data_IF_237436306745
#
_entry.id   IF_237436306745
#
_cell.length_a   1.000
_cell.length_b   1.000
_cell.length_c   1.000
_cell.angle_alpha   90.00
_cell.angle_beta   90.00
_cell.angle_gamma   90.00
#
_symmetry.space_group_name_H-M   'P 1'
#
loop_
_entity.id
_entity.type
_entity.pdbx_description
1 polymer ?
#
# COMPACT_ATOMS: atom_id res chain seq x y z
N UNK A 1 -12.46 48.35 39.01
CA UNK A 1 -12.19 48.75 37.89
C UNK A 1 -13.38 48.87 37.05
N UNK A 2 -14.20 49.93 36.43
CA UNK A 2 -14.71 50.32 36.01
C UNK A 2 -15.75 50.14 34.48
N UNK A 3 -16.45 48.99 34.94
CA UNK A 3 -16.88 48.10 33.52
C UNK A 3 -17.47 48.53 32.09
N UNK A 4 -17.99 49.79 32.64
CA UNK A 4 -18.17 51.05 31.12
C UNK A 4 -17.28 51.17 30.57
N UNK A 5 -15.89 51.59 31.26
CA UNK A 5 -15.15 52.23 30.45
C UNK A 5 -14.34 50.75 29.72
N UNK A 6 -14.52 49.84 30.18
CA UNK A 6 -13.48 48.24 29.28
C UNK A 6 -14.29 48.22 27.66
N UNK A 7 -15.93 48.37 28.38
CA UNK A 7 -17.38 48.24 27.19
C UNK A 7 -16.70 49.20 26.17
N UNK A 8 -16.39 50.44 26.42
CA UNK A 8 -16.41 51.50 25.22
C UNK A 8 -14.74 51.02 25.03
N UNK A 9 -13.67 51.03 25.46
CA UNK A 9 -12.34 50.59 25.07
C UNK A 9 -12.66 49.55 24.00
N UNK A 10 -13.09 48.38 24.31
CA UNK A 10 -13.50 47.48 23.84
C UNK A 10 -13.58 47.63 21.88
N UNK A 11 -14.96 48.27 22.14
CA UNK A 11 -15.77 48.85 20.88
C UNK A 11 -14.87 49.56 20.25
N UNK A 12 -14.04 50.60 20.38
CA UNK A 12 -13.13 51.37 19.56
C UNK A 12 -11.83 50.36 19.00
N UNK A 13 -11.30 49.45 20.34
CA UNK A 13 -10.56 48.67 19.51
C UNK A 13 -11.09 47.36 18.53
N UNK A 14 -12.34 47.34 18.78
CA UNK A 14 -13.00 46.02 17.53
C UNK A 14 -12.99 46.93 16.28
N UNK A 15 -13.34 48.12 16.34
CA UNK A 15 -13.64 48.76 15.00
C UNK A 15 -12.63 48.94 14.67
N UNK A 16 -11.19 49.05 14.98
CA UNK A 16 -9.96 49.11 14.04
C UNK A 16 -9.15 47.95 13.99
N UNK A 17 -9.47 46.84 15.02
CA UNK A 17 -8.89 45.54 14.37
C UNK A 17 -9.53 44.97 13.51
N UNK A 18 -10.80 45.12 13.14
CA UNK A 18 -11.46 44.29 12.28
C UNK A 18 -11.05 44.88 10.31
N UNK A 19 -10.80 46.58 10.06
CA UNK A 19 -9.74 46.70 8.84
C UNK A 19 -8.47 45.98 8.69
N UNK A 20 -7.85 45.90 10.22
CA UNK A 20 -6.62 45.80 9.90
C UNK A 20 -6.26 44.04 9.85
N UNK A 21 -7.57 43.46 10.44
CA UNK A 21 -7.28 42.11 10.23
C UNK A 21 -7.67 41.79 8.69
N UNK A 22 -8.65 42.17 7.60
CA UNK A 22 -8.71 42.45 6.83
C UNK A 22 -7.65 42.42 5.71
N UNK A 23 -7.44 43.76 5.63
CA UNK A 23 -6.30 44.02 5.33
C UNK A 23 -4.63 43.15 5.36
N UNK A 24 -4.68 42.55 6.16
CA UNK A 24 -3.63 41.33 6.97
C UNK A 24 -3.78 40.43 5.62
N UNK A 25 -5.68 39.97 5.57
CA UNK A 25 -6.12 38.88 5.36
C UNK A 25 -6.01 38.71 3.62
N UNK A 26 -6.22 40.13 3.33
CA UNK A 26 -6.34 40.01 1.51
C UNK A 26 -5.05 39.77 1.22
N UNK A 27 -3.81 40.60 1.68
CA UNK A 27 -2.55 40.80 1.80
C UNK A 27 -1.90 39.49 1.23
N UNK A 28 -2.01 38.64 2.76
CA UNK A 28 -1.51 37.25 2.67
C UNK A 28 -2.27 36.73 1.57
N UNK A 29 -3.47 36.48 1.39
CA UNK A 29 -4.28 36.12 -0.28
C UNK A 29 -3.58 36.15 -1.39
N UNK A 30 -3.11 37.55 -1.35
CA UNK A 30 -2.87 37.94 -2.55
C UNK A 30 -0.96 37.67 -3.22
N UNK A 31 0.00 37.65 -1.86
CA UNK A 31 0.85 37.42 -1.61
C UNK A 31 1.18 36.03 -1.84
N UNK A 32 0.15 35.21 -1.30
CA UNK A 32 0.35 33.62 -1.35
C UNK A 32 0.91 32.76 -2.85
N UNK A 33 0.17 32.78 -3.85
CA UNK A 33 0.68 32.44 -4.49
C UNK A 33 2.08 32.36 -5.51
N UNK A 34 2.28 33.95 -5.55
CA UNK A 34 3.73 34.36 -5.14
C UNK A 34 4.99 33.84 -4.60
N UNK A 35 4.42 34.10 -3.11
CA UNK A 35 5.61 32.91 -2.29
C UNK A 35 5.89 31.52 -2.76
N UNK A 36 4.20 30.63 -2.96
CA UNK A 36 4.68 29.21 -3.62
C UNK A 36 5.27 28.89 -4.47
N UNK A 37 5.06 29.91 -5.80
CA UNK A 37 5.84 29.89 -7.03
C UNK A 37 7.66 30.20 -6.50
N UNK A 38 8.00 31.24 -5.50
CA UNK A 38 9.35 31.79 -5.14
C UNK A 38 9.86 29.99 -4.25
N UNK A 39 9.34 29.40 -3.60
CA UNK A 39 8.99 27.99 -3.14
C UNK A 39 10.23 27.35 -3.77
N UNK A 40 8.58 27.03 -4.66
CA UNK A 40 8.17 25.54 -5.38
C UNK A 40 10.05 25.12 -6.30
N UNK A 41 10.39 25.98 -6.73
CA UNK A 41 12.03 25.32 -7.10
C UNK A 41 12.83 25.15 -6.07
N UNK A 42 12.62 25.39 -5.04
CA UNK A 42 13.49 25.27 -3.65
C UNK A 42 13.07 23.57 -3.10
N UNK A 43 11.72 23.66 -2.70
CA UNK A 43 11.19 22.18 -3.03
C UNK A 43 11.80 20.71 -3.91
N UNK A 44 11.66 21.54 -5.51
CA UNK A 44 11.85 20.60 -6.37
C UNK A 44 13.59 19.78 -6.33
N UNK A 45 14.37 21.55 -6.02
CA UNK A 45 15.98 21.11 -5.78
C UNK A 45 15.70 19.90 -4.80
N UNK A 46 15.35 19.98 -3.44
CA UNK A 46 14.66 19.03 -2.85
C UNK A 46 14.65 18.02 -2.70
N UNK A 47 13.44 17.82 -3.11
CA UNK A 47 12.92 16.41 -3.04
C UNK A 47 14.02 15.47 -4.08
N UNK A 48 14.75 15.87 -5.34
CA UNK A 48 15.79 15.83 -6.24
C UNK A 48 16.92 15.06 -5.25
N UNK A 49 17.21 16.05 -4.32
CA UNK A 49 18.55 15.34 -3.23
C UNK A 49 17.72 13.77 -2.68
N UNK A 50 16.36 13.84 -2.55
CA UNK A 50 16.23 13.04 -1.58
C UNK A 50 15.20 11.69 -2.53
N UNK A 51 16.01 11.61 -4.17
CA UNK A 51 15.45 10.59 -4.46
C UNK A 51 14.42 10.96 -6.19
N UNK A 52 13.82 12.14 -5.56
CA UNK A 52 12.50 12.40 -6.83
C UNK A 52 12.43 13.47 -7.37
N UNK A 53 13.11 13.68 -8.73
CA UNK A 53 12.93 14.33 -9.61
C UNK A 53 11.51 14.74 -9.80
N UNK A 54 11.02 16.47 -9.74
CA UNK A 54 9.62 16.26 -9.98
C UNK A 54 9.84 17.70 -11.56
N UNK A 55 9.40 17.05 -12.33
CA UNK A 55 10.07 17.83 -13.99
C UNK A 55 9.20 19.08 -13.74
N UNK A 56 7.33 18.94 -13.90
CA UNK A 56 6.55 20.09 -13.46
C UNK A 56 5.38 20.15 -12.86
N UNK A 57 4.97 20.95 -11.85
CA UNK A 57 3.83 21.32 -10.60
C UNK A 57 3.43 22.61 -11.43
N UNK A 58 2.09 22.17 -11.50
CA UNK A 58 0.89 23.39 -11.90
C UNK A 58 0.01 23.08 -10.25
N UNK A 59 -0.81 24.61 -10.22
CA UNK A 59 -1.91 24.46 -9.25
C UNK A 59 -2.73 25.73 -10.13
N UNK A 60 -4.06 25.29 -9.55
CA UNK A 60 -4.74 26.51 -9.87
C UNK A 60 -5.16 27.82 -9.20
N UNK A 61 -5.09 27.86 -8.03
CA UNK A 61 -5.51 28.74 -7.17
C UNK A 61 -5.20 28.50 -5.56
N UNK A 62 -4.58 29.41 -4.83
CA UNK A 62 -4.16 29.25 -3.39
C UNK A 62 -5.26 30.33 -2.56
N UNK A 63 -5.93 29.11 -1.57
CA UNK A 63 -6.72 30.53 -0.67
C UNK A 63 -6.48 30.48 0.32
N UNK A 64 -5.84 31.26 1.06
CA UNK A 64 -5.39 31.54 2.34
C UNK A 64 -6.81 31.99 3.19
N UNK A 65 -7.21 30.77 4.75
CA UNK A 65 -8.60 31.16 5.36
C UNK A 65 -8.43 32.56 6.44
N UNK A 66 -9.76 33.21 6.60
CA UNK A 66 -9.96 34.48 7.29
C UNK A 66 -9.16 34.33 8.56
N UNK A 67 -9.02 33.05 9.02
CA UNK A 67 -7.93 33.17 10.40
C UNK A 67 -6.66 33.18 9.92
N UNK A 68 -6.12 33.51 9.11
CA UNK A 68 -4.77 32.74 8.52
C UNK A 68 -4.15 31.19 9.28
N UNK A 69 -4.94 30.70 9.55
CA UNK A 69 -5.12 28.93 10.03
C UNK A 69 -4.53 28.18 9.29
N UNK A 70 -5.26 28.27 7.80
CA UNK A 70 -5.04 27.60 7.09
C UNK A 70 -4.93 27.81 5.27
N UNK A 71 -4.16 26.98 4.75
CA UNK A 71 -4.06 27.19 3.44
C UNK A 71 -4.37 26.10 2.47
N UNK A 72 -4.88 26.45 1.49
CA UNK A 72 -5.99 25.36 0.49
C UNK A 72 -5.18 25.88 -0.85
N UNK A 73 -4.12 24.41 -1.14
CA UNK A 73 -3.58 24.68 -2.67
C UNK A 73 -4.56 23.68 -3.47
N UNK A 74 -5.24 24.44 -4.27
CA UNK A 74 -6.46 23.45 -5.38
C UNK A 74 -5.87 23.55 -6.64
N UNK A 75 -6.17 22.20 -7.30
CA UNK A 75 -5.77 21.45 -9.26
C UNK A 75 -4.48 21.40 -9.11
N UNK A 76 -3.88 20.76 -8.13
CA UNK A 76 -2.15 20.29 -8.19
C UNK A 76 -1.93 19.35 -9.47
N UNK A 77 -1.19 20.03 -9.70
CA UNK A 77 -0.72 18.73 -10.90
C UNK A 77 0.35 18.30 -11.17
N UNK A 78 1.11 17.41 -11.05
CA UNK A 78 2.67 17.04 -11.09
C UNK A 78 3.16 15.89 -11.58
N UNK A 79 3.96 16.37 -12.42
CA UNK A 79 4.70 15.05 -13.20
C UNK A 79 6.46 14.70 -12.18
N UNK A 80 6.61 13.87 -11.88
CA UNK A 80 8.10 13.48 -11.28
C UNK A 80 8.52 11.93 -11.51
N UNK A 81 9.88 11.73 -11.11
CA UNK A 81 10.42 10.93 -11.56
C UNK A 81 11.49 10.24 -10.42
N UNK A 82 11.52 8.97 -9.92
CA UNK A 82 12.67 8.51 -9.40
C UNK A 82 14.19 9.01 -9.71
N UNK A 83 14.79 8.76 -8.98
CA UNK A 83 16.38 9.47 -9.66
C UNK A 83 17.15 8.38 -10.71
N UNK A 84 17.55 9.46 -11.74
CA UNK A 84 17.89 9.25 -12.93
C UNK A 84 19.47 8.15 -12.61
N UNK A 85 18.92 7.04 -12.96
CA UNK A 85 20.63 6.29 -12.68
C UNK A 85 20.13 4.66 -11.82
N UNK A 86 19.13 5.19 -11.22
CA UNK A 86 18.71 3.71 -10.24
C UNK A 86 18.17 2.85 -11.53
N UNK A 87 17.40 1.34 -11.77
CA UNK A 87 17.01 0.55 -12.58
C UNK A 87 15.74 0.78 -12.43
N UNK A 88 14.95 1.08 -11.43
CA UNK A 88 13.60 1.66 -11.28
C UNK A 88 13.40 2.99 -11.28
N UNK A 89 13.72 3.77 -12.58
CA UNK A 89 12.62 4.79 -13.20
C UNK A 89 11.61 4.51 -12.86
N UNK A 90 10.68 5.85 -12.01
CA UNK A 90 9.15 5.51 -12.20
C UNK A 90 8.51 6.39 -12.46
N UNK A 91 8.63 6.80 -13.75
CA UNK A 91 7.95 7.89 -14.27
C UNK A 91 6.50 7.82 -13.76
N UNK A 92 6.10 9.25 -13.30
CA UNK A 92 4.52 8.95 -12.53
C UNK A 92 3.89 10.25 -12.68
N UNK A 93 2.06 10.67 -13.13
CA UNK A 93 1.75 11.82 -12.82
C UNK A 93 1.02 11.65 -11.50
N UNK A 94 1.11 12.81 -10.96
CA UNK A 94 0.35 13.07 -9.81
C UNK A 94 -0.69 14.46 -9.88
N UNK A 95 -1.73 13.77 -9.99
CA UNK A 95 -2.77 15.15 -9.84
C UNK A 95 -3.53 15.12 -8.46
N UNK A 96 -3.96 16.14 -8.20
CA UNK A 96 -4.34 16.40 -6.63
C UNK A 96 -5.32 17.69 -6.81
N UNK A 97 -7.02 17.42 -6.26
CA UNK A 97 -8.19 18.53 -6.55
C UNK A 97 -7.37 19.09 -5.74
N UNK A 98 -7.35 18.98 -4.23
CA UNK A 98 -6.69 19.81 -3.16
C UNK A 98 -5.98 19.59 -2.45
N UNK A 99 -5.21 20.20 -1.87
CA UNK A 99 -4.22 20.20 -0.28
C UNK A 99 -4.67 21.25 0.60
N UNK A 100 -4.72 21.25 1.62
CA UNK A 100 -5.22 21.26 2.53
C UNK A 100 -3.85 21.41 3.83
N UNK A 101 -3.15 22.59 3.98
CA UNK A 101 -2.40 22.65 5.20
C UNK A 101 -2.89 23.52 6.30
N UNK A 102 -3.45 22.90 7.45
CA UNK A 102 -3.57 23.73 8.77
C UNK A 102 -2.79 23.85 9.73
N UNK A 103 -3.05 24.75 10.56
CA UNK A 103 -2.48 25.40 12.00
C UNK A 103 -3.32 25.03 12.89
N UNK A 104 -2.84 24.07 14.01
CA UNK A 104 -3.93 23.65 15.10
C UNK A 104 -3.59 24.27 15.99
N UNK A 105 -2.18 24.44 16.21
CA UNK A 105 -1.66 25.22 17.50
C UNK A 105 -0.57 26.42 17.26
N UNK A 106 -0.71 27.63 17.09
CA UNK A 106 -0.17 28.48 17.02
C UNK A 106 1.23 28.80 18.03
N UNK A 107 1.08 27.81 18.69
CA UNK A 107 2.32 27.98 19.84
C UNK A 107 3.61 26.91 19.69
N UNK A 108 2.54 26.19 19.16
CA UNK A 108 4.07 24.95 19.15
C UNK A 108 4.17 24.79 17.62
N UNK A 109 3.17 25.69 16.76
CA UNK A 109 3.72 25.33 15.19
C UNK A 109 3.34 23.83 14.44
N UNK A 110 2.53 23.46 15.16
CA UNK A 110 1.95 22.09 14.67
C UNK A 110 0.76 22.01 14.39
N UNK A 111 0.38 21.26 12.99
CA UNK A 111 -0.84 21.41 12.37
C UNK A 111 -1.46 20.11 11.59
N UNK A 112 -2.05 20.17 10.51
CA UNK A 112 -2.19 18.73 9.49
C UNK A 112 -2.23 18.99 8.26
N UNK A 113 -1.88 17.82 7.25
CA UNK A 113 -1.64 18.47 6.04
C UNK A 113 -3.01 17.12 5.32
N UNK A 114 -4.11 17.62 4.66
CA UNK A 114 -4.79 16.62 3.79
C UNK A 114 -4.68 16.81 2.41
N UNK A 115 -4.61 15.66 1.82
CA UNK A 115 -4.82 15.56 0.48
C UNK A 115 -6.07 15.28 -0.14
N UNK A 116 -6.44 15.75 -0.99
CA UNK A 116 -8.05 15.01 -1.21
C UNK A 116 -8.39 15.05 -2.54
N UNK A 117 -9.06 13.34 -3.42
CA UNK A 117 -8.92 13.33 -4.59
C UNK A 117 -8.05 12.95 -5.17
N UNK A 118 -6.74 12.25 -5.23
CA UNK A 118 -5.59 12.57 -5.69
C UNK A 118 -5.33 10.92 -6.37
N UNK A 119 -4.67 11.42 -7.70
CA UNK A 119 -4.72 10.08 -8.50
C UNK A 119 -3.29 10.19 -9.10
N UNK A 120 -2.52 8.68 -8.77
CA UNK A 120 -1.12 8.87 -9.20
C UNK A 120 -0.85 7.47 -10.20
N UNK A 121 -0.82 7.88 -11.62
CA UNK A 121 -0.42 7.27 -12.50
C UNK A 121 0.52 6.93 -12.93
N UNK A 122 1.26 5.83 -12.64
CA UNK A 122 2.72 4.94 -12.86
C UNK A 122 2.75 5.04 -15.19
N UNK A 123 4.10 5.24 -15.12
CA UNK A 123 4.00 4.65 -16.84
C UNK A 123 4.18 3.17 -16.98
N UNK A 124 3.77 2.75 -17.54
CA UNK A 124 3.52 1.44 -18.36
C UNK A 124 4.98 0.60 -18.60
N UNK A 125 6.24 1.79 -19.29
CA UNK A 125 6.98 1.15 -19.54
C UNK A 125 8.02 0.65 -17.70
N UNK A 126 7.55 1.39 -17.11
CA UNK A 126 8.10 1.51 -15.61
C UNK A 126 8.09 0.31 -14.63
N UNK A 127 6.62 -0.36 -14.63
CA UNK A 127 6.35 -1.27 -14.07
C UNK A 127 6.66 -2.67 -14.73
N UNK A 128 7.38 -3.52 -13.77
CA UNK A 128 7.07 -4.80 -14.66
C UNK A 128 5.87 -5.39 -14.96
N UNK A 129 6.02 -6.56 -15.96
CA UNK A 129 5.03 -6.63 -16.86
C UNK A 129 4.24 -8.10 -15.82
N UNK A 130 4.87 -8.28 -14.88
CA UNK A 130 4.00 -9.38 -14.34
C UNK A 130 3.46 -8.04 -12.93
N UNK A 131 3.30 -7.66 -12.52
CA UNK A 131 2.77 -6.65 -11.67
C UNK A 131 1.53 -6.13 -11.84
N UNK A 132 0.21 -6.21 -11.16
CA UNK A 132 -1.11 -6.22 -11.34
C UNK A 132 -1.12 -4.76 -11.39
N UNK A 133 -0.59 -4.15 -10.75
CA UNK A 133 -0.74 -3.01 -10.46
C UNK A 133 -0.70 -1.83 -11.70
N UNK A 134 -1.48 -0.94 -11.61
CA UNK A 134 -1.36 0.70 -12.74
C UNK A 134 -1.61 1.31 -11.41
N UNK A 135 -2.23 2.04 -11.11
CA UNK A 135 -2.29 3.68 -10.31
C UNK A 135 -3.49 3.18 -9.02
N UNK A 136 -3.43 4.35 -8.71
CA UNK A 136 -3.72 5.17 -7.49
C UNK A 136 -5.15 5.94 -8.30
N UNK A 137 -6.55 5.83 -7.49
CA UNK A 137 -7.45 7.13 -8.01
C UNK A 137 -8.06 7.45 -6.26
N UNK A 138 -8.87 8.47 -6.70
CA UNK A 138 -9.30 8.70 -5.61
C UNK A 138 -8.78 8.89 -3.96
N UNK A 139 -7.92 8.96 -4.56
CA UNK A 139 -6.77 8.86 -2.89
C UNK A 139 -6.92 10.24 -2.15
N UNK A 140 -7.01 9.73 -1.04
CA UNK A 140 -7.11 10.67 0.70
C UNK A 140 -5.70 10.27 1.46
N UNK A 141 -5.55 11.26 1.85
CA UNK A 141 -4.33 11.47 3.03
C UNK A 141 -4.39 12.35 3.88
N UNK A 142 -4.10 11.87 5.33
CA UNK A 142 -4.71 13.22 6.36
C UNK A 142 -3.10 12.33 7.10
N UNK A 143 -2.25 13.57 7.33
CA UNK A 143 -1.72 13.66 8.44
C UNK A 143 -1.60 14.97 9.37
N UNK A 144 -2.26 14.37 10.63
CA UNK A 144 -2.04 14.94 11.83
C UNK A 144 -1.03 15.25 12.73
N UNK A 145 -0.55 16.24 13.07
CA UNK A 145 0.40 17.55 14.17
C UNK A 145 1.44 16.88 13.47
N UNK A 146 1.62 17.58 12.40
CA UNK A 146 3.06 18.04 11.88
C UNK A 146 3.74 19.07 11.92
N UNK A 147 4.88 19.62 12.26
CA UNK A 147 5.98 20.44 12.25
C UNK A 147 5.67 21.43 11.02
N UNK A 148 4.45 22.31 10.79
CA UNK A 148 4.60 23.24 9.34
C UNK A 148 5.43 24.22 9.22
N UNK A 149 6.17 24.71 10.07
CA UNK A 149 6.97 25.77 10.51
C UNK A 149 8.44 24.81 10.01
N UNK A 150 8.70 23.82 9.96
CA UNK A 150 9.49 23.01 9.83
C UNK A 150 9.67 21.97 8.71
N UNK A 151 9.70 22.57 7.62
CA UNK A 151 9.16 21.54 6.34
C UNK A 151 9.77 20.37 6.26
N UNK A 152 11.10 20.65 6.24
CA UNK A 152 12.41 19.58 6.20
C UNK A 152 11.78 18.34 7.31
N UNK A 153 11.32 18.99 8.22
CA UNK A 153 11.27 18.11 9.48
C UNK A 153 10.37 17.29 9.41
N UNK A 154 8.95 17.99 8.84
CA UNK A 154 7.63 17.11 8.63
C UNK A 154 7.73 16.00 7.33
N UNK A 155 8.34 16.88 6.04
CA UNK A 155 8.93 15.78 4.82
C UNK A 155 9.24 14.76 5.57
N UNK A 156 10.19 14.86 6.26
CA UNK A 156 10.65 13.64 7.33
C UNK A 156 10.31 12.64 7.78
N UNK A 157 9.35 13.11 8.65
CA UNK A 157 8.05 12.52 9.45
C UNK A 157 7.34 11.87 8.78
N UNK A 158 6.80 12.73 7.48
CA UNK A 158 6.16 12.04 6.45
C UNK A 158 6.33 10.86 5.63
N UNK A 159 7.44 11.36 5.04
CA UNK A 159 8.46 9.86 4.96
C UNK A 159 8.44 9.05 5.40
N UNK A 160 9.23 9.15 6.49
CA UNK A 160 9.23 7.96 7.78
C UNK A 160 7.86 6.89 8.01
N UNK A 161 6.57 8.31 8.14
CA UNK A 161 5.33 7.32 8.28
C UNK A 161 4.93 6.40 7.20
N UNK A 162 5.09 7.19 5.91
CA UNK A 162 4.35 6.00 4.98
C UNK A 162 5.60 4.98 4.85
N UNK A 163 6.62 5.51 4.70
CA UNK A 163 8.05 4.01 4.30
C UNK A 163 7.46 3.27 5.55
N UNK A 164 7.58 3.52 7.25
CA UNK A 164 7.14 2.47 7.83
C UNK A 164 5.91 1.49 7.71
N UNK A 165 4.15 2.34 6.92
CA UNK A 165 3.64 1.88 6.63
C UNK A 165 3.34 1.32 5.70
N UNK A 166 4.40 1.16 4.39
CA UNK A 166 4.40 0.35 3.50
C UNK A 166 5.45 -0.66 3.64
N UNK A 167 6.32 -0.56 4.48
CA UNK A 167 7.30 -1.57 4.65
C UNK A 167 6.92 -2.75 5.90
N UNK A 168 6.41 -2.22 7.00
CA UNK A 168 6.04 -2.99 8.01
C UNK A 168 4.62 -3.38 8.35
N UNK A 169 3.62 -2.50 7.33
CA UNK A 169 2.18 -2.90 7.55
C UNK A 169 1.62 -1.80 8.97
N UNK A 170 2.54 -0.95 9.39
CA UNK A 170 2.19 -0.46 10.59
C UNK A 170 3.23 1.06 10.44
N UNK A 171 2.23 2.13 11.01
CA UNK A 171 2.72 3.22 11.46
C UNK A 171 2.62 3.60 13.09
N UNK A 172 3.38 4.53 13.26
CA UNK A 172 3.29 5.74 14.42
C UNK A 172 2.77 6.64 14.02
N UNK A 173 1.80 7.50 14.84
CA UNK A 173 0.91 8.70 14.37
C UNK A 173 -0.08 8.89 13.31
N UNK A 174 -0.89 9.77 13.68
CA UNK A 174 -1.96 10.16 13.14
C UNK A 174 -1.96 10.37 11.67
N UNK A 175 -1.37 8.80 10.59
CA UNK A 175 -1.39 8.69 9.57
C UNK A 175 -2.69 8.10 8.64
N UNK A 176 -3.55 8.60 8.22
CA UNK A 176 -4.77 7.81 7.06
C UNK A 176 -4.67 8.75 6.09
N UNK A 177 -4.75 7.24 5.52
CA UNK A 177 -4.91 7.32 3.80
C UNK A 177 -6.45 5.79 3.72
N UNK A 178 -6.92 6.96 2.66
CA UNK A 178 -7.74 5.93 1.61
C UNK A 178 -7.73 6.19 0.06
N UNK A 179 -7.85 4.92 -0.77
CA UNK A 179 -7.89 5.43 -2.37
C UNK A 179 -8.12 4.00 -2.82
N UNK A 180 -8.41 4.03 -4.47
CA UNK A 180 -8.61 2.97 -5.03
C UNK A 180 -7.41 2.58 -6.00
N UNK A 181 -6.82 1.28 -5.48
CA UNK A 181 -6.16 0.67 -6.22
C UNK A 181 -6.35 0.07 -7.25
N UNK A 182 -5.92 0.44 -8.49
CA UNK A 182 -6.39 -0.13 -10.12
C UNK A 182 -5.35 -1.30 -10.27
N UNK A 183 -6.12 -2.11 -10.32
CA UNK A 183 -5.39 -3.55 -10.81
C UNK A 183 -5.81 -4.33 -12.15
N UNK A 184 -5.07 -4.23 -13.05
CA UNK A 184 -5.01 -5.05 -14.62
C UNK A 184 -5.27 -6.57 -14.06
N UNK A 185 -6.57 -7.08 -14.75
CA UNK A 185 -6.63 -8.58 -14.95
C UNK A 185 -6.98 -9.22 -16.44
N UNK A 186 -5.89 -9.19 -17.09
CA UNK A 186 -6.13 -9.34 -18.76
C UNK A 186 -6.57 -7.72 -19.20
N UNK A 187 -7.34 -7.98 -19.70
CA UNK A 187 -8.39 -6.50 -20.22
C UNK A 187 -9.04 -6.10 -19.53
N UNK A 188 -9.49 -6.24 -18.38
CA UNK A 188 -10.25 -5.91 -17.10
C UNK A 188 -9.45 -5.03 -15.95
N UNK A 189 -9.89 -3.55 -15.89
CA UNK A 189 -9.55 -3.02 -14.35
C UNK A 189 -10.49 -3.05 -13.54
N UNK A 190 -9.94 -3.02 -12.27
CA UNK A 190 -10.34 -3.89 -11.01
C UNK A 190 -9.90 -3.17 -10.37
N UNK A 191 -10.66 -2.19 -9.70
CA UNK A 191 -10.10 -0.83 -7.94
C UNK A 191 -10.70 -1.77 -7.17
N UNK A 192 -9.76 -1.44 -6.03
CA UNK A 192 -9.77 -2.22 -4.73
C UNK A 192 -9.22 -1.03 -3.59
N UNK A 193 -10.60 -0.80 -2.63
CA UNK A 193 -9.87 0.23 -1.53
C UNK A 193 -9.18 -0.20 -1.31
N UNK A 194 -8.10 0.45 -0.61
CA UNK A 194 -7.22 0.29 -0.03
C UNK A 194 -6.65 1.42 1.15
N UNK A 195 -7.04 1.20 2.36
CA UNK A 195 -7.03 2.04 3.55
C UNK A 195 -6.26 2.03 5.30
N UNK A 196 -6.38 3.21 5.32
CA UNK A 196 -5.48 3.05 6.71
C UNK A 196 -6.50 2.65 7.78
N UNK A 197 -6.57 1.58 8.50
CA UNK A 197 -7.50 1.24 9.77
C UNK A 197 -6.51 1.48 11.24
N UNK A 198 -7.00 1.90 11.92
CA UNK A 198 -6.78 2.22 13.31
C UNK A 198 -6.91 0.82 14.13
N UNK A 199 -5.65 0.20 14.75
CA UNK A 199 -5.89 -0.83 15.56
C UNK A 199 -4.76 -0.53 16.79
N UNK A 200 -5.62 -0.13 17.67
CA UNK A 200 -4.52 0.18 18.78
C UNK A 200 -3.84 1.43 18.98
N UNK A 201 -2.38 1.00 19.02
CA UNK A 201 -2.20 2.52 18.55
C UNK A 201 -0.98 2.69 17.59
N UNK A 202 -1.59 1.96 17.11
CA UNK A 202 -1.02 1.62 15.57
C UNK A 202 -2.01 1.80 14.12
N UNK A 203 -1.56 2.33 12.66
CA UNK A 203 -2.67 2.05 11.87
C UNK A 203 -2.22 1.19 11.18
N UNK A 204 -2.42 0.52 10.28
CA UNK A 204 -2.12 -0.24 9.48
C UNK A 204 -2.76 -0.67 7.74
N UNK A 205 -2.01 -0.53 6.95
CA UNK A 205 -3.20 -0.43 5.20
C UNK A 205 -3.97 -1.97 5.29
N UNK A 206 -4.61 -1.63 4.92
CA UNK A 206 -5.91 -3.24 4.60
C UNK A 206 -6.54 -2.54 3.17
N UNK A 207 -6.93 -3.80 2.48
CA UNK A 207 -7.84 -3.72 1.19
C UNK A 207 -8.85 -4.12 2.33
N UNK A 208 -10.28 -3.84 1.44
CA UNK A 208 -11.64 -4.34 1.56
C UNK A 208 -11.91 -6.04 1.23
N UNK A 209 -11.89 -6.99 2.38
CA UNK A 209 -12.01 -8.32 1.98
C UNK A 209 -13.26 -8.32 0.60
N UNK A 210 -14.02 -7.77 0.18
CA UNK A 210 -15.08 -7.72 -1.06
C UNK A 210 -14.23 -7.16 -1.96
N UNK A 211 -13.33 -6.49 -1.88
CA UNK A 211 -13.06 -6.33 -3.22
C UNK A 211 -11.46 -7.27 -3.46
N UNK A 212 -11.02 -7.78 -2.47
CA UNK A 212 -10.16 -9.08 -2.77
C UNK A 212 -10.76 -10.20 -3.20
N UNK A 213 -12.20 -10.60 -3.03
CA UNK A 213 -13.23 -12.03 -3.02
C UNK A 213 -13.40 -11.16 -4.70
N UNK A 214 -13.73 -9.57 -5.04
CA UNK A 214 -13.62 -9.39 -6.49
C UNK A 214 -12.46 -9.64 -7.84
N UNK A 215 -11.15 -9.64 -6.73
CA UNK A 215 -10.18 -9.27 -7.49
C UNK A 215 -9.43 -10.78 -8.10
N UNK A 216 -9.61 -11.42 -6.68
CA UNK A 216 -9.79 -13.15 -6.93
C UNK A 216 -10.61 -14.06 -8.05
N UNK A 217 -11.82 -13.21 -7.75
CA UNK A 217 -12.66 -14.15 -8.62
C UNK A 217 -12.37 -13.71 -9.71
N UNK A 218 -11.89 -12.26 -10.41
CA UNK A 218 -11.32 -12.20 -11.77
C UNK A 218 -10.18 -12.47 -12.42
N UNK A 219 -9.39 -12.56 -11.36
CA UNK A 219 -8.20 -13.35 -11.68
C UNK A 219 -8.42 -15.10 -11.34
N UNK A 220 -9.32 -15.61 -11.45
CA UNK A 220 -9.95 -16.79 -11.22
C UNK A 220 -8.89 -17.48 -10.36
N UNK A 221 -8.68 -16.75 -9.34
CA UNK A 221 -7.59 -17.75 -7.86
C UNK A 221 -9.03 -17.60 -7.29
N UNK A 222 -8.69 -19.20 -6.72
CA UNK A 222 -9.79 -19.88 -6.19
C UNK A 222 -8.88 -19.43 -3.96
N UNK A 223 -9.54 -18.36 -3.64
CA UNK A 223 -9.02 -18.08 -2.17
C UNK A 223 -9.85 -18.29 -1.04
N UNK A 224 -9.47 -19.33 -0.25
CA UNK A 224 -10.19 -19.76 1.05
C UNK A 224 -10.69 -18.10 1.79
N UNK A 225 -11.50 -18.21 2.64
CA UNK A 225 -12.31 -16.87 3.45
C UNK A 225 -10.71 -16.18 4.00
N UNK A 226 -10.04 -17.57 4.75
CA UNK A 226 -8.75 -17.17 5.90
C UNK A 226 -7.70 -16.40 5.43
N UNK A 227 -7.71 -17.04 3.69
CA UNK A 227 -6.55 -16.18 2.51
C UNK A 227 -7.55 -15.05 2.84
N UNK A 228 -8.45 -14.84 2.46
CA UNK A 228 -8.88 -13.50 2.08
C UNK A 228 -8.89 -12.12 3.25
N UNK A 229 -9.11 -12.81 4.03
CA UNK A 229 -8.72 -11.96 5.27
C UNK A 229 -7.20 -11.81 5.57
N UNK A 230 -6.23 -12.31 5.88
CA UNK A 230 -4.78 -12.31 5.44
C UNK A 230 -4.36 -11.67 4.38
N UNK A 231 -4.73 -11.91 3.23
CA UNK A 231 -4.09 -10.91 1.94
C UNK A 231 -5.03 -9.39 2.23
N UNK A 232 -6.17 -9.38 2.86
CA UNK A 232 -6.58 -8.36 2.62
C UNK A 232 -6.01 -7.11 4.12
N UNK A 233 -5.06 -8.19 4.86
CA UNK A 233 -4.33 -7.60 6.05
C UNK A 233 -2.64 -7.04 5.44
N UNK A 234 -2.43 -7.85 4.36
CA UNK A 234 -0.83 -7.63 3.76
C UNK A 234 -1.19 -7.00 2.41
N UNK A 235 -1.67 -5.49 2.22
CA UNK A 235 -2.15 -5.65 0.69
C UNK A 235 -1.19 -5.64 -0.09
N UNK A 236 0.11 -4.84 0.11
CA UNK A 236 1.42 -4.87 -0.40
C UNK A 236 2.67 -6.51 -1.01
N UNK A 237 1.59 -7.08 -0.52
CA UNK A 237 2.62 -8.66 -0.55
C UNK A 237 1.26 -9.08 -1.37
N UNK A 238 0.26 -8.94 -1.34
CA UNK A 238 -0.99 -9.37 -2.18
C UNK A 238 -1.25 -9.27 -3.52
N UNK A 239 -0.04 -8.61 -4.79
CA UNK A 239 0.28 -8.54 -6.19
C UNK A 239 1.34 -10.06 -6.10
N UNK A 240 1.96 -9.81 -4.89
CA UNK A 240 3.03 -10.98 -5.44
C UNK A 240 2.56 -12.28 -5.11
N UNK A 241 1.49 -12.08 -4.37
CA UNK A 241 1.05 -13.67 -3.81
C UNK A 241 0.14 -14.06 -5.30
N UNK A 242 -0.33 -13.38 -5.52
CA UNK A 242 -1.12 -13.55 -6.26
C UNK A 242 -0.43 -14.22 -7.42
N UNK A 243 1.00 -13.50 -7.90
CA UNK A 243 1.75 -14.17 -9.38
C UNK A 243 2.09 -15.21 -9.18
N UNK A 244 2.48 -15.20 -7.51
CA UNK A 244 3.06 -16.37 -7.10
C UNK A 244 1.97 -18.51 -7.64
N UNK A 245 1.29 -17.55 -6.97
CA UNK A 245 0.09 -18.46 -6.88
C UNK A 245 -0.40 -18.51 -8.72
N UNK A 246 -0.71 -18.00 -9.58
CA UNK A 246 -0.66 -18.67 -10.78
C UNK A 246 0.53 -19.10 -11.65
N UNK A 247 2.04 -18.59 -10.77
CA UNK A 247 2.70 -19.45 -11.51
C UNK A 247 2.82 -20.89 -10.74
N UNK A 248 2.65 -21.20 -9.87
CA UNK A 248 2.67 -22.59 -9.31
C UNK A 248 1.67 -23.29 -10.12
N UNK A 249 0.51 -22.56 -10.00
CA UNK A 249 -0.78 -23.20 -11.16
C UNK A 249 0.03 -23.43 -12.16
N UNK A 250 0.40 -22.26 -13.13
CA UNK A 250 1.28 -22.66 -14.57
C UNK A 250 1.77 -23.94 -14.74
N UNK A 251 2.84 -23.70 -13.70
CA UNK A 251 4.33 -24.62 -13.80
C UNK A 251 3.75 -26.09 -13.48
N UNK A 252 2.04 -26.72 -12.57
CA UNK A 252 1.62 -27.72 -12.35
C UNK A 252 1.18 -28.57 -13.41
N UNK A 253 0.49 -27.28 -14.62
CA UNK A 253 -0.35 -27.63 -15.49
C UNK A 253 0.55 -27.72 -16.52
N UNK A 254 1.53 -27.34 -16.61
CA UNK A 254 2.55 -27.71 -17.40
C UNK A 254 3.42 -29.26 -17.14
N UNK A 255 3.67 -29.66 -16.03
CA UNK A 255 4.39 -30.63 -16.04
C UNK A 255 3.69 -32.05 -15.74
N UNK A 256 2.67 -31.78 -15.23
CA UNK A 256 1.62 -32.69 -15.12
C UNK A 256 -0.08 -32.64 -15.67
N UNK A 257 -0.21 -32.27 -16.71
CA UNK A 257 -1.38 -32.10 -17.44
C UNK A 257 -2.57 -32.64 -17.31
N UNK A 258 -2.13 -34.34 -16.99
CA UNK A 258 -2.99 -35.41 -17.28
C UNK A 258 -3.74 -36.06 -15.99
N UNK A 259 -3.03 -35.94 -14.66
CA UNK A 259 -2.63 -36.44 -13.29
C UNK A 259 -3.20 -34.94 -12.39
N UNK A 260 -4.96 -34.99 -12.12
CA UNK A 260 -4.91 -34.14 -10.78
C UNK A 260 -4.29 -34.19 -9.63
N UNK A 261 -4.21 -35.04 -9.20
CA UNK A 261 -3.51 -35.36 -7.80
C UNK A 261 -1.74 -35.05 -7.99
N UNK A 262 -0.84 -35.26 -8.77
CA UNK A 262 0.39 -35.00 -9.50
C UNK A 262 0.53 -33.49 -9.62
N UNK A 263 -0.42 -32.83 -10.40
CA UNK A 263 -0.25 -31.64 -10.44
C UNK A 263 -0.35 -30.71 -9.48
N UNK A 264 -1.88 -31.50 -8.56
CA UNK A 264 -2.32 -30.37 -7.12
C UNK A 264 -0.75 -30.90 -5.87
N UNK A 265 -0.42 -31.47 -6.05
CA UNK A 265 0.70 -31.60 -5.04
C UNK A 265 2.41 -30.95 -5.54
N UNK A 266 2.33 -31.01 -7.26
CA UNK A 266 3.42 -30.14 -7.16
C UNK A 266 2.95 -28.90 -7.43
N UNK A 267 1.71 -28.53 -7.52
CA UNK A 267 1.03 -26.54 -7.52
C UNK A 267 1.64 -26.87 -6.13
N UNK A 268 1.06 -27.23 -4.90
CA UNK A 268 1.06 -26.87 -3.58
C UNK A 268 2.90 -26.59 -3.50
N UNK A 269 3.49 -27.80 -3.37
CA UNK A 269 4.79 -27.72 -3.00
C UNK A 269 5.27 -26.78 -3.99
N UNK A 270 6.05 -25.99 -4.99
CA UNK A 270 6.20 -25.43 -5.99
C UNK A 270 5.73 -23.85 -5.13
N UNK A 271 4.28 -23.70 -4.99
CA UNK A 271 3.27 -22.51 -4.36
C UNK A 271 4.51 -21.93 -3.24
N UNK A 272 4.18 -22.72 -2.15
CA UNK A 272 4.75 -22.92 -1.14
C UNK A 272 6.73 -22.77 -0.85
N UNK A 273 6.83 -23.26 -1.72
CA UNK A 273 8.23 -23.21 -1.75
C UNK A 273 8.63 -21.47 -2.47
N UNK A 274 8.23 -20.90 -3.41
CA UNK A 274 8.16 -19.62 -3.90
C UNK A 274 8.09 -18.74 -2.95
N UNK A 275 6.63 -19.29 -2.01
CA UNK A 275 5.75 -18.02 -1.19
C UNK A 275 7.64 -17.82 0.02
N UNK A 276 8.10 -19.23 0.25
CA UNK A 276 9.34 -19.48 1.35
C UNK A 276 10.51 -18.54 0.38
N UNK A 277 11.16 -18.06 -0.44
CA UNK A 277 11.46 -17.48 -1.26
C UNK A 277 11.63 -16.01 -1.37
N UNK A 278 10.40 -15.54 -1.50
CA UNK A 278 9.77 -14.40 -1.38
C UNK A 278 9.52 -13.83 0.27
N UNK A 279 9.31 -14.13 1.02
CA UNK A 279 9.36 -13.51 2.51
C UNK A 279 9.21 -14.96 3.44
N UNK A 280 9.84 -15.72 3.00
CA UNK A 280 10.25 -16.16 4.30
C UNK A 280 9.31 -17.59 4.77
N UNK A 281 9.82 -18.75 5.66
CA UNK A 281 8.77 -19.75 5.90
C UNK A 281 8.12 -19.48 6.28
N UNK A 282 8.02 -18.90 7.80
CA UNK A 282 7.28 -18.50 8.70
C UNK A 282 5.69 -17.60 7.75
N UNK A 283 5.78 -16.66 6.92
CA UNK A 283 4.84 -16.08 6.03
C UNK A 283 3.95 -17.33 5.09
N UNK A 284 5.25 -18.08 4.90
CA UNK A 284 4.94 -18.96 3.88
C UNK A 284 3.77 -20.34 4.11
N UNK A 285 4.01 -20.49 5.34
CA UNK A 285 3.33 -21.65 6.09
C UNK A 285 1.81 -20.59 6.67
N UNK A 286 2.06 -19.59 7.17
CA UNK A 286 0.69 -19.10 7.33
C UNK A 286 -0.06 -18.80 6.24
N UNK A 287 -0.02 -18.41 4.75
CA UNK A 287 -0.72 -18.29 3.81
C UNK A 287 -1.01 -19.30 3.47
N UNK A 288 -0.20 -20.70 3.02
CA UNK A 288 -0.69 -21.83 2.98
C UNK A 288 -1.89 -22.58 3.84
N UNK A 289 -1.45 -21.95 5.85
CA UNK A 289 -2.31 -22.93 6.15
C UNK A 289 -3.48 -22.37 6.20
N UNK A 290 -3.75 -20.86 5.73
CA UNK A 290 -5.21 -20.06 5.24
C UNK A 290 -5.88 -20.88 4.25
N UNK A 291 -5.14 -21.37 3.24
CA UNK A 291 -5.88 -22.19 1.91
C UNK A 291 -6.45 -23.30 2.25
N UNK A 292 -6.00 -24.45 3.74
CA UNK A 292 -6.21 -25.10 4.14
C UNK A 292 -7.84 -24.88 5.01
N UNK A 293 -8.08 -24.33 5.17
CA UNK A 293 -9.35 -24.03 6.10
C UNK A 293 -10.78 -23.92 5.35
N UNK A 294 -10.68 -24.48 3.63
CA UNK A 294 -11.29 -24.43 2.62
C UNK A 294 -12.83 -25.19 3.46
N UNK A 295 -14.00 -24.82 3.37
CA UNK A 295 -14.78 -25.62 3.52
C UNK A 295 -14.96 -26.93 2.70
N UNK A 296 -15.32 -28.09 3.62
CA UNK A 296 -15.08 -29.44 2.41
C UNK A 296 -14.08 -29.89 1.60
N UNK A 297 -12.81 -29.78 2.15
CA UNK A 297 -11.71 -30.10 1.95
C UNK A 297 -11.81 -31.50 3.13
N UNK A 298 -11.40 -32.80 2.24
CA UNK A 298 -11.45 -33.86 2.63
C UNK A 298 -10.40 -34.09 3.74
N UNK A 299 -10.73 -34.93 5.12
CA UNK A 299 -9.30 -34.92 5.90
C UNK A 299 -8.26 -35.31 5.07
N UNK A 300 -8.10 -36.33 4.43
CA UNK A 300 -7.03 -36.69 3.51
C UNK A 300 -5.96 -35.90 2.58
N UNK A 301 -6.99 -35.26 1.54
CA UNK A 301 -6.71 -34.38 0.80
C UNK A 301 -5.87 -32.96 1.64
N UNK A 302 -6.55 -32.56 2.59
CA UNK A 302 -6.24 -31.60 3.64
C UNK A 302 -4.92 -32.11 3.86
N UNK A 303 -4.30 -33.01 4.21
CA UNK A 303 -3.32 -33.81 4.91
C UNK A 303 -2.19 -33.88 4.20
N UNK A 304 -2.25 -34.40 2.74
CA UNK A 304 -1.64 -34.42 1.70
C UNK A 304 -0.83 -32.61 1.33
N UNK A 305 -1.70 -31.92 1.39
CA UNK A 305 -1.78 -30.48 0.90
C UNK A 305 -0.60 -29.71 2.02
N UNK A 306 -1.25 -29.85 3.46
CA UNK A 306 -0.29 -29.46 4.10
C UNK A 306 0.97 -30.16 4.09
N UNK A 307 0.98 -31.48 4.17
CA UNK A 307 2.71 -32.21 3.74
C UNK A 307 3.30 -31.25 2.67
N UNK A 308 2.62 -31.24 1.70
CA UNK A 308 3.20 -30.88 0.39
C UNK A 308 3.72 -29.31 0.70
N UNK A 309 2.81 -28.45 0.85
CA UNK A 309 3.26 -27.32 1.27
C UNK A 309 4.44 -27.09 2.37
N UNK A 310 4.83 -27.94 3.36
CA UNK A 310 5.64 -28.41 4.31
C UNK A 310 7.17 -28.42 3.48
N UNK A 311 6.92 -29.69 2.56
CA UNK A 311 8.04 -30.25 2.10
C UNK A 311 8.32 -29.02 1.08
N UNK A 312 7.74 -27.86 0.32
CA UNK A 312 8.47 -26.62 -0.43
C UNK A 312 9.15 -25.56 0.14
N UNK A 313 8.61 -25.70 1.44
CA UNK A 313 9.15 -25.00 2.45
C UNK A 313 10.61 -25.57 2.84
N UNK A 314 11.05 -26.71 3.12
CA UNK A 314 12.12 -27.75 3.10
C UNK A 314 13.36 -27.93 2.55
N UNK A 315 12.25 -27.60 0.62
CA UNK A 315 13.25 -27.80 -0.28
C UNK A 315 14.14 -26.54 -0.70
N UNK A 316 13.47 -25.57 0.11
CA UNK A 316 13.95 -24.07 -0.29
C UNK A 316 15.11 -24.01 0.84
N UNK A 317 15.12 -24.33 2.17
CA UNK A 317 15.95 -24.68 3.20
C UNK A 317 17.38 -25.83 2.89
N UNK A 318 16.99 -26.45 1.58
CA UNK A 318 17.92 -27.13 1.41
C UNK A 318 18.41 -27.27 0.15
N UNK A 319 18.75 -25.66 -0.10
CA UNK A 319 19.01 -25.15 -1.56
C UNK A 319 18.62 -25.73 -2.97
N UNK A 320 17.20 -26.01 -2.89
CA UNK A 320 17.11 -26.63 -4.09
C UNK A 320 16.55 -25.83 -5.37
N UNK A 321 16.46 -25.89 -6.51
CA UNK A 321 16.39 -24.94 -7.32
C UNK A 321 14.74 -24.98 -7.74
N UNK A 322 13.94 -24.16 -7.97
CA UNK A 322 12.45 -24.44 -8.87
C UNK A 322 12.27 -25.06 -9.88
N UNK A 323 13.29 -25.66 -10.42
CA UNK A 323 13.36 -26.32 -12.31
C UNK A 323 13.65 -27.58 -11.35
N UNK A 324 13.95 -27.98 -10.05
CA UNK A 324 13.81 -29.14 -9.96
C UNK A 324 13.23 -30.24 -9.79
N UNK A 325 11.84 -29.34 -8.95
CA UNK A 325 10.74 -29.55 -8.55
C UNK A 325 9.97 -30.84 -9.25
N UNK A 326 9.54 -30.19 -10.01
CA UNK A 326 9.03 -30.95 -11.54
C UNK A 326 9.58 -32.69 -11.27
N UNK A 327 10.45 -32.96 -11.13
CA UNK A 327 11.62 -34.15 -11.69
C UNK A 327 11.26 -34.86 -10.05
N UNK A 328 11.34 -34.37 -8.57
CA UNK A 328 11.19 -34.52 -7.40
C UNK A 328 9.92 -35.05 -7.60
N UNK A 329 8.65 -35.07 -8.02
CA UNK A 329 7.90 -35.26 -7.77
C UNK A 329 7.79 -36.86 -7.90
N UNK A 330 8.51 -37.39 -8.69
CA UNK A 330 8.79 -38.51 -8.85
C UNK A 330 9.69 -39.13 -7.49
N UNK A 331 10.27 -38.47 -7.55
CA UNK A 331 11.76 -39.30 -6.30
C UNK A 331 11.63 -39.17 -5.04
N UNK A 332 10.75 -37.91 -4.43
CA UNK A 332 11.35 -37.79 -3.51
C UNK A 332 10.18 -38.25 -2.48
N UNK A 333 10.51 -39.17 -1.66
CA UNK A 333 9.13 -39.42 -0.83
C UNK A 333 8.49 -39.07 0.28
N UNK A 334 9.24 -38.09 0.40
CA UNK A 334 8.69 -36.87 1.02
C UNK A 334 7.26 -36.64 0.96
N UNK A 335 6.74 -36.23 -0.80
CA UNK A 335 5.90 -35.41 -1.24
C UNK A 335 4.87 -37.13 -1.68
N UNK A 336 3.58 -36.10 -1.19
CA UNK A 336 2.53 -37.10 -1.24
C UNK A 336 1.61 -36.86 -2.77
N UNK A 337 1.29 -38.03 -3.15
CA UNK A 337 1.12 -37.96 -4.56
C UNK A 337 -0.70 -38.20 -4.72
N UNK A 338 -1.21 -38.49 -3.55
CA UNK A 338 -2.55 -38.18 -3.62
C UNK A 338 -3.34 -38.48 -2.19
N UNK A 339 -3.94 -38.49 -1.94
CA UNK A 339 -5.21 -38.42 -0.73
C UNK A 339 -5.24 -39.73 0.13
N UNK A 340 -5.29 -41.16 -1.16
CA UNK A 340 -4.54 -42.32 -0.68
C UNK A 340 -3.36 -43.05 -0.19
N UNK A 341 -2.38 -42.18 -0.86
CA UNK A 341 -0.97 -42.13 0.13
C UNK A 341 -1.29 -41.26 1.51
N UNK A 342 -1.29 -40.48 1.43
CA UNK A 342 -1.44 -39.65 2.46
C UNK A 342 -1.92 -40.35 4.05
N UNK A 343 -3.08 -40.89 3.56
CA UNK A 343 -3.97 -42.63 3.97
C UNK A 343 -3.26 -43.64 4.30
N UNK A 344 -2.27 -43.65 3.36
CA UNK A 344 -1.53 -45.32 3.98
C UNK A 344 -0.29 -44.74 4.71
N UNK A 345 0.33 -43.85 4.94
CA UNK A 345 1.74 -43.21 5.59
C UNK A 345 1.89 -43.20 6.78
N UNK A 346 1.91 -43.44 7.85
CA UNK A 346 1.94 -43.31 9.53
C UNK A 346 2.53 -41.87 9.54
N UNK A 347 1.69 -41.33 10.69
CA UNK A 347 1.37 -39.94 11.18
C UNK A 347 2.40 -39.32 11.16
N UNK A 348 3.74 -39.55 11.74
CA UNK A 348 4.41 -38.87 11.99
C UNK A 348 5.44 -39.14 10.61
N UNK A 349 5.46 -39.60 9.58
CA UNK A 349 6.19 -39.04 8.54
C UNK A 349 6.02 -37.95 7.83
N UNK A 350 4.54 -37.58 7.90
CA UNK A 350 3.96 -36.38 7.48
C UNK A 350 4.12 -35.04 8.17
N UNK A 351 5.05 -34.33 7.40
CA UNK A 351 5.31 -32.90 8.23
C UNK A 351 4.08 -32.53 7.93
N UNK A 352 3.96 -30.72 9.21
CA UNK A 352 3.19 -30.08 9.40
C UNK A 352 3.83 -28.53 9.37
#
# INVERSE_FOLDING_TARGET
>A
MNLPRLKKLSKKAIIIAIPVWLVIWLTASWLAPKVCNKILPKVQAKTQSMGVKIDHIEFANIKVAPWLTQVTIESIKMNFDTIPGDKHHLKSTFKCDSVVVSLHNPFTLRGSVKASDFDIQFHQSDLPKDIPFDRFTKGQVYLANVPIVQPKEAAKEILTGVTELFNTNSGTGDFRFSGEVVMRAGDNEIPAKLYTEHDGDQYRLRFSEDDVRAIAKALKVDLAAEQIKLVSVYPLRMPVIMLITDKAEKLSKRYQPRDKWKQDALRHTSWSFMLTETFGPDFAKYVTDAQETKPNNEKFERLMDYNNNAVGRKLFAENTKLQQIPNLLATDQRIVLSPDDAKSRPADSLLR
#
